data_IF_693950063751
#
_entry.id   IF_693950063751
#
_cell.length_a   1.000
_cell.length_b   1.000
_cell.length_c   1.000
_cell.angle_alpha   90.00
_cell.angle_beta   90.00
_cell.angle_gamma   90.00
#
_symmetry.space_group_name_H-M   'P 1'
#
loop_
_entity.id
_entity.type
_entity.pdbx_description
1 polymer ?
#
# COMPACT_ATOMS: atom_id res chain seq x y z
N UNK A 1 -7.20 13.55 9.54
CA UNK A 1 -6.37 12.79 8.75
C UNK A 1 -7.33 12.44 7.77
N UNK A 2 -6.57 11.45 6.90
CA UNK A 2 -7.22 11.31 5.53
C UNK A 2 -5.89 10.22 4.54
N UNK A 3 -6.24 10.48 3.10
CA UNK A 3 -4.86 9.83 1.81
C UNK A 3 -4.47 11.26 1.85
N UNK A 4 -3.07 10.02 1.52
CA UNK A 4 -2.25 11.15 0.50
C UNK A 4 -1.59 10.61 -0.27
N UNK A 5 -1.77 10.64 -1.04
CA UNK A 5 -1.12 9.67 -2.57
C UNK A 5 -0.08 10.08 -3.44
N UNK A 6 0.39 9.75 -4.08
CA UNK A 6 1.89 9.93 -4.97
C UNK A 6 1.83 8.79 -6.49
N UNK A 7 1.53 9.55 -7.44
CA UNK A 7 1.75 8.74 -8.62
C UNK A 7 3.42 8.47 -9.21
N UNK A 8 3.47 7.49 -10.09
CA UNK A 8 4.37 6.61 -10.27
C UNK A 8 4.51 6.17 -11.80
N UNK A 9 5.09 6.81 -12.88
CA UNK A 9 5.08 6.14 -14.42
C UNK A 9 6.15 5.21 -14.34
N UNK A 10 6.32 4.11 -14.65
CA UNK A 10 6.76 2.98 -14.72
C UNK A 10 7.98 2.75 -15.87
N UNK A 11 7.61 3.83 -17.33
CA UNK A 11 8.37 4.16 -18.44
C UNK A 11 7.67 2.94 -19.52
N UNK A 12 8.40 3.40 -20.81
CA UNK A 12 8.32 2.49 -21.96
C UNK A 12 9.00 1.59 -21.83
N UNK A 13 9.89 1.18 -21.13
CA UNK A 13 11.27 0.56 -21.19
C UNK A 13 11.66 -0.36 -20.34
N UNK A 14 12.06 -1.83 -20.57
CA UNK A 14 12.52 -2.86 -19.35
C UNK A 14 13.29 -2.28 -19.22
N UNK A 15 13.59 -2.07 -17.78
CA UNK A 15 14.88 -1.36 -17.25
C UNK A 15 15.37 -0.13 -17.11
N UNK A 16 14.87 0.78 -16.99
CA UNK A 16 14.69 2.43 -16.56
C UNK A 16 14.60 2.78 -16.36
N UNK A 17 14.84 4.10 -15.50
CA UNK A 17 14.68 4.60 -14.27
C UNK A 17 12.90 5.40 -14.22
N UNK A 18 12.83 4.92 -13.06
CA UNK A 18 11.22 5.58 -12.50
C UNK A 18 11.22 7.25 -13.00
N UNK A 19 10.51 7.97 -13.90
CA UNK A 19 10.45 8.94 -14.73
C UNK A 19 9.28 9.38 -13.41
N UNK A 20 9.61 10.07 -12.15
CA UNK A 20 8.55 9.99 -11.58
C UNK A 20 7.42 11.78 -11.80
N UNK A 21 6.35 11.35 -12.38
CA UNK A 21 5.81 11.91 -11.86
C UNK A 21 5.08 12.11 -10.80
N UNK A 22 5.53 12.35 -9.89
CA UNK A 22 5.21 12.89 -8.13
C UNK A 22 4.50 13.62 -8.07
N UNK A 23 3.04 13.99 -8.52
CA UNK A 23 2.38 14.84 -8.18
C UNK A 23 1.26 14.06 -6.89
N UNK A 24 1.27 14.89 -5.81
CA UNK A 24 0.23 14.71 -5.07
C UNK A 24 -1.44 14.28 -6.04
N UNK A 25 -2.47 13.38 -5.61
CA UNK A 25 -3.50 13.15 -6.23
C UNK A 25 -4.19 13.81 -5.31
N UNK A 26 -5.53 14.32 -5.84
CA UNK A 26 -6.21 15.19 -5.25
C UNK A 26 -7.72 13.57 -5.29
N UNK A 27 -8.52 13.72 -4.32
CA UNK A 27 -9.60 13.00 -4.36
C UNK A 27 -9.95 12.38 -5.30
N UNK A 28 -10.85 13.18 -5.76
CA UNK A 28 -11.05 12.02 -7.65
C UNK A 28 -10.93 11.73 -8.46
N UNK A 29 -9.39 11.98 -8.81
CA UNK A 29 -8.65 11.63 -9.14
C UNK A 29 -8.33 9.93 -8.74
N UNK A 30 -7.72 10.12 -6.87
CA UNK A 30 -7.30 8.75 -6.70
C UNK A 30 -8.67 7.44 -6.47
N UNK A 31 -9.65 8.56 -6.38
CA UNK A 31 -11.19 7.20 -6.75
C UNK A 31 -11.06 6.52 -8.40
N UNK A 32 -11.28 7.60 -8.97
CA UNK A 32 -10.65 7.06 -10.61
C UNK A 32 -9.88 6.49 -10.69
N UNK A 33 -8.53 6.52 -9.97
CA UNK A 33 -7.35 5.35 -10.40
C UNK A 33 -7.68 4.37 -9.29
N UNK A 34 -8.12 4.28 -8.45
CA UNK A 34 -7.98 3.07 -7.37
C UNK A 34 -9.45 3.32 -6.44
N UNK A 35 -10.48 2.46 -7.39
CA UNK A 35 -11.63 2.18 -6.68
C UNK A 35 -11.96 1.82 -5.67
N UNK A 36 -11.02 1.41 -5.06
CA UNK A 36 -10.75 0.39 -3.31
C UNK A 36 -10.29 1.33 -2.20
N UNK A 37 -10.14 2.65 -2.73
CA UNK A 37 -9.33 3.51 -1.66
C UNK A 37 -10.28 4.23 -0.92
N UNK A 38 -11.58 4.22 -0.76
CA UNK A 38 -12.62 4.72 0.56
C UNK A 38 -12.70 3.21 1.24
N UNK A 39 -12.89 1.69 0.67
CA UNK A 39 -13.00 0.63 1.49
C UNK A 39 -11.70 0.53 2.55
N UNK A 40 -10.45 0.63 1.42
CA UNK A 40 -8.61 0.97 2.49
C UNK A 40 -9.21 1.45 3.43
N UNK A 41 -9.66 3.06 3.53
CA UNK A 41 -9.89 3.89 4.36
C UNK A 41 -10.96 3.21 5.57
N UNK A 42 -11.79 3.24 5.20
CA UNK A 42 -12.64 2.46 6.19
C UNK A 42 -12.26 1.33 6.69
N UNK A 43 -11.41 0.03 6.37
CA UNK A 43 -11.29 -1.11 6.90
C UNK A 43 -9.89 -0.37 7.61
N UNK A 44 -9.14 0.54 7.27
CA UNK A 44 -8.13 1.09 8.68
C UNK A 44 -9.10 1.94 9.93
N UNK A 45 -9.64 2.66 9.55
CA UNK A 45 -10.56 3.33 10.10
C UNK A 45 -11.35 2.58 11.32
N UNK A 46 -11.94 1.30 11.10
CA UNK A 46 -12.35 0.56 11.83
C UNK A 46 -11.44 -0.41 12.51
N UNK A 47 -10.45 -0.76 12.17
CA UNK A 47 -9.47 -1.90 12.65
C UNK A 47 -8.93 -0.81 13.96
N UNK A 48 -8.45 0.05 13.24
CA UNK A 48 -7.97 0.89 14.06
C UNK A 48 -8.53 1.79 15.76
N UNK A 49 -9.55 1.98 15.32
CA UNK A 49 -10.68 1.62 16.33
C UNK A 49 -11.53 0.99 17.24
N UNK A 50 -11.25 -0.61 16.78
CA UNK A 50 -10.99 -1.67 17.52
C UNK A 50 -10.12 -2.07 18.27
N UNK A 51 -8.78 -2.21 17.59
CA UNK A 51 -7.54 -2.17 17.84
C UNK A 51 -7.32 -1.25 19.77
N UNK A 52 -8.03 -0.08 19.34
CA UNK A 52 -8.23 0.99 20.05
C UNK A 52 -8.68 0.83 21.70
N UNK A 53 -9.95 0.46 21.12
CA UNK A 53 -11.08 0.56 22.32
C UNK A 53 -10.87 -1.49 23.04
N UNK A 54 -9.90 -1.98 22.55
CA UNK A 54 -9.44 -3.34 23.00
C UNK A 54 -8.56 -2.69 24.22
N UNK A 55 -7.59 -2.05 23.98
CA UNK A 55 -6.79 -1.87 25.45
C UNK A 55 -5.39 -2.80 25.37
N UNK A 56 -5.71 -4.13 24.01
CA UNK A 56 -5.04 -4.93 24.46
C UNK A 56 -3.64 -4.86 23.54
N UNK A 57 -2.89 -3.57 23.65
CA UNK A 57 -1.19 -3.54 23.15
C UNK A 57 -0.40 -2.54 24.42
N UNK A 58 0.96 -3.33 24.06
CA UNK A 58 2.02 -2.61 25.09
C UNK A 58 2.44 -1.41 24.97
N UNK A 59 2.57 -1.03 23.75
CA UNK A 59 3.27 0.33 23.08
C UNK A 59 2.71 0.62 21.62
N UNK A 60 2.97 1.90 21.15
CA UNK A 60 2.50 2.32 20.06
C UNK A 60 2.74 1.42 19.00
N UNK A 61 3.71 0.85 19.01
CA UNK A 61 4.39 -0.37 17.52
C UNK A 61 4.04 -1.41 18.01
N UNK A 62 3.77 -2.34 19.29
CA UNK A 62 2.83 -2.61 19.27
C UNK A 62 1.06 -3.03 18.99
N UNK A 63 0.77 -1.70 19.14
CA UNK A 63 -0.52 -0.95 18.34
C UNK A 63 -0.68 -1.03 16.73
N UNK A 64 0.80 -0.35 16.45
CA UNK A 64 0.46 -0.52 14.94
C UNK A 64 0.65 -1.94 14.54
N UNK A 65 1.76 -2.85 14.79
CA UNK A 65 1.04 -4.52 14.59
C UNK A 65 0.30 -4.77 14.45
N UNK A 66 -0.65 -4.52 15.70
CA UNK A 66 -1.65 -5.23 15.25
C UNK A 66 -3.29 -4.67 14.74
N UNK A 67 -2.79 -3.50 14.49
CA UNK A 67 -3.71 -3.05 13.45
C UNK A 67 -3.23 -3.90 11.54
N UNK A 68 -1.66 -3.24 11.53
CA UNK A 68 -1.75 -4.72 10.03
C UNK A 68 -2.13 -5.66 10.14
N UNK A 69 -1.85 -6.35 11.47
CA UNK A 69 -2.34 -7.59 10.92
C UNK A 69 -3.75 -8.04 11.11
N UNK A 70 -4.85 -7.30 11.93
CA UNK A 70 -6.08 -7.43 11.64
C UNK A 70 -6.63 -6.72 10.30
N UNK A 71 -5.87 -5.48 9.68
CA UNK A 71 -5.98 -5.15 8.51
C UNK A 71 -6.00 -6.25 7.11
N UNK A 72 -5.02 -6.67 7.30
CA UNK A 72 -4.45 -8.03 6.61
C UNK A 72 -5.37 -9.37 6.60
N UNK A 73 -5.81 -9.90 7.82
CA UNK A 73 -6.75 -10.52 8.50
C UNK A 73 -8.01 -10.08 7.58
N UNK A 74 -8.74 -8.87 7.56
CA UNK A 74 -10.18 -8.72 7.05
C UNK A 74 -10.21 -8.25 5.77
N UNK A 75 -9.35 -8.07 5.06
CA UNK A 75 -8.60 -7.87 3.53
C UNK A 75 -8.71 -9.51 2.70
N UNK A 76 -7.86 -10.18 3.20
CA UNK A 76 -7.35 -11.24 2.80
C UNK A 76 -8.69 -12.51 3.21
N UNK A 77 -9.25 -12.54 4.07
CA UNK A 77 -10.69 -13.07 4.39
C UNK A 77 -11.61 -12.56 3.24
N UNK A 78 -11.57 -12.20 2.28
CA UNK A 78 -12.54 -11.29 1.02
C UNK A 78 -11.97 -12.50 0.36
N UNK A 79 -10.66 -13.30 -0.19
CA UNK A 79 -10.43 -14.10 -1.14
C UNK A 79 -10.17 -13.60 -2.33
N UNK A 80 -10.08 -11.87 -2.55
CA UNK A 80 -10.04 -11.44 -3.97
C UNK A 80 -8.44 -11.46 -4.47
N UNK A 81 -8.24 -12.21 -5.18
CA UNK A 81 -7.36 -12.18 -6.16
C UNK A 81 -6.21 -10.70 -6.68
N UNK A 82 -7.59 -9.43 -6.80
CA UNK A 82 -6.73 -7.93 -6.69
C UNK A 82 -6.93 -7.13 -5.99
N UNK A 83 -7.22 -7.62 -4.36
CA UNK A 83 -7.29 -6.83 -3.33
C UNK A 83 -6.63 -7.75 -2.17
N UNK A 84 -5.43 -7.66 -2.07
CA UNK A 84 -4.43 -8.52 -1.20
C UNK A 84 -4.03 -7.58 0.10
N UNK A 85 -3.23 -7.86 1.26
CA UNK A 85 -2.87 -7.61 2.12
C UNK A 85 -1.46 -8.57 2.42
N UNK A 86 -0.09 -7.57 3.42
CA UNK A 86 0.69 -7.83 3.61
C UNK A 86 1.48 -8.71 2.64
N UNK A 87 1.42 -8.27 1.49
CA UNK A 87 2.25 -8.93 -0.10
C UNK A 87 3.73 -8.63 0.20
N UNK A 88 4.55 -9.78 0.34
CA UNK A 88 6.25 -9.79 0.76
C UNK A 88 6.87 -9.89 -1.02
N UNK A 89 7.69 -8.69 -1.41
CA UNK A 89 8.10 -8.85 -2.72
C UNK A 89 9.43 -8.74 -2.61
N UNK A 90 10.12 -9.62 -3.54
CA UNK A 90 11.70 -9.06 -4.20
C UNK A 90 12.08 -8.50 -4.54
N UNK A 91 12.67 -7.46 -3.76
CA UNK A 91 12.99 -6.23 -5.01
C UNK A 91 13.65 -6.14 -6.32
N UNK A 92 14.00 -7.69 -6.47
CA UNK A 92 14.82 -7.49 -7.92
C UNK A 92 13.81 -7.98 -8.58
N UNK A 93 12.31 -8.55 -8.36
CA UNK A 93 11.41 -8.87 -8.85
C UNK A 93 11.49 -10.67 -9.32
N UNK A 94 12.71 -11.41 -8.11
CA UNK A 94 11.78 -12.85 -8.26
C UNK A 94 11.05 -13.09 -6.94
N UNK A 95 11.02 -14.55 -6.83
CA UNK A 95 9.98 -15.07 -6.05
C UNK A 95 10.44 -14.38 -4.64
N UNK A 96 9.68 -13.97 -3.78
CA UNK A 96 9.63 -13.67 -2.62
C UNK A 96 10.08 -14.52 -1.32
N UNK A 97 11.24 -14.59 -0.35
CA UNK A 97 11.68 -15.46 0.27
C UNK A 97 11.15 -14.98 1.85
N UNK A 98 10.34 -15.18 2.85
CA UNK A 98 10.42 -14.49 3.72
C UNK A 98 11.87 -14.66 4.84
N UNK A 99 12.35 -15.50 4.57
CA UNK A 99 13.89 -15.74 5.27
C UNK A 99 14.79 -14.83 4.77
N UNK A 100 15.15 -13.87 4.11
CA UNK A 100 15.75 -13.60 3.14
C UNK A 100 15.67 -12.24 3.56
N UNK A 101 16.85 -11.32 4.15
CA UNK A 101 16.85 -10.48 4.19
C UNK A 101 16.75 -9.00 3.09
N UNK A 102 15.70 -7.96 3.02
CA UNK A 102 15.65 -7.34 2.05
C UNK A 102 14.53 -7.07 1.15
N UNK A 103 13.59 -8.38 1.59
CA UNK A 103 12.51 -8.20 0.59
C UNK A 103 11.25 -6.78 1.54
N UNK A 104 10.61 -6.24 0.24
CA UNK A 104 10.06 -5.00 0.40
C UNK A 104 8.85 -5.48 0.66
N UNK A 105 7.79 -5.36 1.68
CA UNK A 105 6.19 -5.29 2.37
C UNK A 105 5.38 -4.25 1.77
N UNK A 106 4.47 -4.61 1.31
CA UNK A 106 3.00 -3.56 1.07
C UNK A 106 2.11 -4.01 1.81
N UNK A 107 1.63 -3.17 2.50
CA UNK A 107 0.56 -3.55 3.79
C UNK A 107 -0.71 -3.83 2.31
N UNK A 108 -1.01 -2.65 2.05
CA UNK A 108 -2.57 -3.55 1.08
C UNK A 108 -1.88 -3.22 -0.27
N UNK A 109 -2.28 -3.78 -1.51
CA UNK A 109 -2.48 -3.68 -2.77
C UNK A 109 -3.47 -3.78 -3.34
N UNK A 110 -4.65 -2.77 -4.41
CA UNK A 110 -4.97 -3.05 -5.41
C UNK A 110 -4.82 -2.89 -6.59
N UNK A 111 -5.12 -4.17 -7.57
CA UNK A 111 -4.61 -4.53 -8.49
C UNK A 111 -6.08 -3.98 -10.39
N UNK A 112 -6.26 -3.14 -10.59
CA UNK A 112 -6.80 -2.58 -11.59
C UNK A 112 -6.43 -2.61 -13.09
N UNK A 113 -6.80 -3.85 -12.78
CA UNK A 113 -6.46 -4.49 -14.12
C UNK A 113 -7.24 -4.21 -15.58
N UNK A 114 -8.07 -2.73 -15.50
CA UNK A 114 -8.55 -2.69 -16.80
C UNK A 114 -8.11 -0.96 -17.12
N UNK A 115 -7.57 -0.70 -15.98
CA UNK A 115 -6.69 0.79 -16.17
C UNK A 115 -5.06 0.37 -16.02
N UNK A 116 -4.71 -1.08 -15.87
CA UNK A 116 -3.35 -1.42 -15.43
C UNK A 116 -2.95 -0.69 -14.44
N UNK A 117 -3.48 -0.26 -13.62
CA UNK A 117 -2.74 0.89 -12.32
C UNK A 117 -2.83 -0.07 -11.38
N UNK A 118 -2.03 -0.62 -10.44
CA UNK A 118 -1.44 -1.16 -9.36
C UNK A 118 -1.62 0.20 -8.14
N UNK A 119 -2.47 0.13 -7.31
CA UNK A 119 -2.56 1.08 -5.70
C UNK A 119 -1.93 0.38 -4.83
N UNK A 120 -1.26 1.15 -3.92
CA UNK A 120 -0.56 0.57 -2.94
C UNK A 120 -0.76 1.14 -1.65
N UNK A 121 -1.85 0.96 -0.80
CA UNK A 121 -2.12 1.36 0.31
C UNK A 121 -1.07 1.33 1.58
N UNK A 122 -0.42 1.97 1.82
CA UNK A 122 0.58 1.80 3.04
C UNK A 122 -0.14 2.60 4.24
N UNK A 123 -0.55 2.03 5.22
CA UNK A 123 -1.36 2.61 6.41
C UNK A 123 -0.59 2.95 7.09
N UNK A 124 -0.39 3.87 8.28
CA UNK A 124 -0.15 4.34 9.22
C UNK A 124 -0.75 4.86 10.14
N UNK A 125 -0.64 4.34 11.81
CA UNK A 125 -1.25 4.78 12.71
C UNK A 125 -0.62 5.32 13.72
N UNK A 126 0.88 5.82 13.60
CA UNK A 126 1.66 7.10 13.79
C UNK A 126 1.80 8.29 13.32
N UNK A 127 2.28 9.57 13.35
CA UNK A 127 2.15 10.63 13.32
C UNK A 127 3.64 10.67 12.26
N UNK A 128 4.09 9.91 11.61
CA UNK A 128 5.40 10.08 10.94
C UNK A 128 4.18 9.99 9.39
N UNK A 129 4.96 11.15 8.60
CA UNK A 129 4.27 10.69 7.16
C UNK A 129 5.73 9.88 6.22
N UNK A 130 5.14 9.60 5.01
CA UNK A 130 5.70 8.51 4.46
C UNK A 130 6.71 9.35 3.54
N UNK A 131 8.22 9.05 3.55
CA UNK A 131 9.19 9.81 2.95
C UNK A 131 8.96 9.61 1.65
N UNK A 132 9.43 10.08 0.38
CA UNK A 132 9.55 10.13 -1.25
C UNK A 132 10.11 9.07 -1.22
N UNK A 133 11.42 8.66 -0.59
CA UNK A 133 12.07 7.10 -0.49
C UNK A 133 11.66 6.05 -0.15
N UNK A 134 10.56 6.02 0.42
CA UNK A 134 9.87 4.55 0.99
C UNK A 134 8.72 4.87 -0.33
N UNK A 135 8.05 5.80 -0.60
CA UNK A 135 7.28 5.50 -1.71
C UNK A 135 8.14 5.31 -3.19
N UNK A 136 8.98 5.67 -3.49
CA UNK A 136 10.00 5.15 -4.49
C UNK A 136 10.17 3.29 -4.60
N UNK A 137 10.64 2.90 -3.01
CA UNK A 137 10.90 1.74 -2.74
C UNK A 137 9.96 0.99 -3.02
N UNK A 138 8.75 1.39 -2.50
CA UNK A 138 7.57 0.64 -2.77
C UNK A 138 7.14 0.80 -4.40
N UNK A 139 6.74 1.59 -4.89
CA UNK A 139 6.88 1.61 -6.66
C UNK A 139 7.90 0.66 -7.19
N UNK A 140 9.40 0.44 -7.05
CA UNK A 140 10.21 -0.28 -7.68
C UNK A 140 9.92 -1.57 -7.58
N UNK A 141 9.35 -2.21 -6.15
CA UNK A 141 9.69 -2.97 -5.89
C UNK A 141 8.35 -4.07 -6.52
N UNK A 142 6.82 -3.62 -6.87
CA UNK A 142 6.17 -3.40 -7.54
C UNK A 142 5.68 -3.66 -8.90
N UNK A 143 6.71 -2.82 -9.51
CA UNK A 143 6.83 -2.32 -10.92
C UNK A 143 7.77 -4.09 -11.51
N UNK A 144 8.52 -4.69 -10.48
CA UNK A 144 9.38 -5.56 -10.70
C UNK A 144 8.52 -7.04 -10.59
N UNK A 145 7.19 -6.39 -9.90
CA UNK A 145 6.52 -7.65 -9.43
C UNK A 145 5.26 -8.10 -10.50
N UNK A 146 5.27 -6.62 -10.96
CA UNK A 146 4.04 -6.55 -11.69
C UNK A 146 4.05 -5.91 -13.14
N UNK A 147 5.11 -6.29 -14.38
CA UNK A 147 5.89 -6.18 -15.20
C UNK A 147 4.90 -5.72 -16.65
N UNK A 148 3.56 -5.88 -16.04
CA UNK A 148 2.17 -5.40 -17.24
C UNK A 148 1.93 -4.36 -16.91
N UNK A 149 2.05 -3.50 -15.51
CA UNK A 149 1.38 -2.27 -15.03
C UNK A 149 1.84 -1.18 -15.89
N UNK A 150 0.74 -0.04 -15.70
CA UNK A 150 1.17 1.42 -16.62
C UNK A 150 1.14 2.27 -15.72
N UNK A 151 0.66 2.08 -14.79
CA UNK A 151 0.67 3.04 -13.29
C UNK A 151 0.83 2.75 -12.23
N UNK A 152 1.49 2.95 -11.13
CA UNK A 152 1.28 3.09 -9.68
C UNK A 152 1.27 4.43 -8.63
N UNK A 153 0.32 4.23 -8.11
CA UNK A 153 -0.10 4.96 -7.21
C UNK A 153 0.18 4.57 -5.75
N UNK A 154 0.86 4.92 -4.33
CA UNK A 154 1.51 4.61 -3.77
C UNK A 154 0.58 5.53 -2.69
N UNK A 155 -0.64 5.40 -1.90
CA UNK A 155 -1.13 6.19 -0.93
C UNK A 155 -1.06 5.34 0.62
N UNK A 156 -0.34 6.64 1.59
CA UNK A 156 -0.49 6.87 2.52
C UNK A 156 -2.07 6.64 3.06
N UNK A 157 -2.17 6.06 4.08
CA UNK A 157 -3.28 5.87 4.62
C UNK A 157 -3.22 6.38 5.82
N UNK A 158 -4.00 7.34 6.49
CA UNK A 158 -3.93 7.72 8.47
C UNK A 158 -5.65 7.53 8.17
N UNK A 159 -5.36 6.48 9.68
CA UNK A 159 -6.93 6.87 10.06
C UNK A 159 -7.42 7.45 10.63
N UNK A 160 -8.97 8.21 9.99
CA UNK A 160 -9.30 9.03 10.76
C UNK A 160 -10.30 8.69 12.19
N UNK A 161 -9.65 8.97 13.10
CA UNK A 161 -10.37 8.84 14.76
C UNK A 161 -10.96 10.47 14.90
#
# INVERSE_FOLDING_TARGET
>A
MGLTAHEFDPGTGAQQALTPWVGKLNQQALDGACPRNGEALAIVNDVTKSVCASGNYRDPTDFGTKVHIEVARRVNSQEDPYFKAEILLDPSGGKSNPYKPGNVRLDLLENVKATRTVCVYDHKTGNAEMSLARAMQLAAAAIRNYPYLERIIITQVKPQT
#
